data_IF_942915324554
#
_entry.id   IF_942915324554
#
_cell.length_a   1.000
_cell.length_b   1.000
_cell.length_c   1.000
_cell.angle_alpha   90.00
_cell.angle_beta   90.00
_cell.angle_gamma   90.00
#
_symmetry.space_group_name_H-M   'P 1'
#
loop_
_entity.id
_entity.type
_entity.pdbx_description
1 polymer ?
#
# COMPACT_ATOMS: atom_id res chain seq x y z
N UNK A 1 -17.69 -14.93 17.94
CA UNK A 1 -16.98 -15.69 16.50
C UNK A 1 -16.11 -16.39 17.29
N UNK A 2 -15.37 -17.50 16.80
CA UNK A 2 -14.40 -18.42 17.55
C UNK A 2 -13.14 -17.46 17.29
N UNK A 3 -12.76 -17.40 18.32
CA UNK A 3 -11.22 -16.92 18.22
C UNK A 3 -10.30 -17.88 17.68
N UNK A 4 -9.96 -17.08 16.12
CA UNK A 4 -8.82 -18.04 15.72
C UNK A 4 -7.19 -17.78 16.96
N UNK A 5 -6.93 -19.07 16.96
CA UNK A 5 -5.99 -19.23 17.87
C UNK A 5 -4.64 -19.45 16.89
N UNK A 6 -4.40 -17.89 16.62
CA UNK A 6 -3.44 -17.98 15.82
C UNK A 6 -2.19 -19.07 15.84
N UNK A 7 -1.89 -19.17 17.34
CA UNK A 7 -0.52 -19.55 17.60
C UNK A 7 -0.88 -21.47 17.52
N UNK A 8 -2.17 -22.02 17.67
CA UNK A 8 -2.68 -23.47 17.18
C UNK A 8 -2.27 -23.43 15.64
N UNK A 9 -3.00 -22.67 15.27
CA UNK A 9 -2.85 -22.69 13.52
C UNK A 9 -1.17 -22.49 12.96
N UNK A 10 -0.45 -21.55 13.51
CA UNK A 10 1.01 -21.72 13.23
C UNK A 10 1.40 -22.96 13.25
N UNK A 11 1.00 -23.46 14.44
CA UNK A 11 1.52 -24.71 14.87
C UNK A 11 0.90 -26.55 13.80
N UNK A 12 -0.28 -25.89 13.81
CA UNK A 12 -0.27 -27.23 12.67
C UNK A 12 -0.47 -26.90 11.71
N UNK A 13 1.18 -28.12 11.31
CA UNK A 13 1.35 -28.23 10.16
C UNK A 13 0.38 -29.23 8.60
N UNK A 14 -0.55 -30.04 9.26
CA UNK A 14 -1.26 -30.68 8.52
C UNK A 14 -2.20 -30.56 7.50
N UNK A 15 -1.30 -29.15 7.04
CA UNK A 15 -2.32 -29.20 5.63
C UNK A 15 -1.58 -28.94 4.49
N UNK A 16 -2.15 -29.70 3.73
CA UNK A 16 -1.14 -29.91 1.74
C UNK A 16 -0.70 -28.64 1.41
N UNK A 17 -1.70 -27.83 1.58
CA UNK A 17 -1.60 -26.08 1.02
C UNK A 17 -2.08 -25.63 1.98
N UNK A 18 -1.54 -24.12 2.69
CA UNK A 18 -1.94 -23.35 3.35
C UNK A 18 -2.38 -21.98 3.00
N UNK A 19 -3.37 -21.67 1.68
CA UNK A 19 -3.43 -20.48 0.98
C UNK A 19 -3.04 -19.19 1.52
N UNK A 20 -2.60 -18.24 1.16
CA UNK A 20 -2.18 -17.38 2.24
C UNK A 20 -2.87 -16.28 1.37
N UNK A 21 -3.66 -15.89 0.28
CA UNK A 21 -4.15 -15.12 -0.60
C UNK A 21 -5.66 -16.26 -0.49
N UNK A 22 -6.47 -15.40 0.18
CA UNK A 22 -7.96 -16.21 0.36
C UNK A 22 -8.92 -15.72 -0.86
N UNK A 23 -8.62 -14.21 -1.15
CA UNK A 23 -10.18 -13.80 -1.80
C UNK A 23 -8.68 -13.07 -2.97
N UNK A 24 -9.42 -12.21 -4.26
CA UNK A 24 -9.24 -11.12 -5.23
C UNK A 24 -9.99 -9.93 -4.36
N UNK A 25 -10.00 -9.80 -3.30
CA UNK A 25 -10.88 -8.72 -2.53
C UNK A 25 -9.43 -8.76 -1.11
N UNK A 26 -8.96 -9.55 -1.23
CA UNK A 26 -7.78 -9.53 -0.27
C UNK A 26 -6.56 -8.55 -0.57
N UNK A 27 -6.68 -7.37 -0.60
CA UNK A 27 -5.94 -6.37 -1.82
C UNK A 27 -6.55 -5.14 -1.17
N UNK A 28 -5.60 -3.55 -0.98
CA UNK A 28 -5.65 -2.71 -0.68
C UNK A 28 -6.81 -1.98 -1.91
N UNK A 29 -7.79 -1.33 -1.04
CA UNK A 29 -8.89 -0.60 -2.15
C UNK A 29 -8.77 0.33 -2.99
N UNK A 30 -7.62 0.57 -2.56
CA UNK A 30 -7.06 2.10 -4.07
C UNK A 30 -6.85 1.22 -5.84
N UNK A 31 -6.22 -0.18 -5.09
CA UNK A 31 -6.24 -1.50 -6.50
C UNK A 31 -7.52 -1.43 -7.14
N UNK A 32 -8.74 -1.38 -6.60
CA UNK A 32 -10.16 -1.71 -7.36
C UNK A 32 -10.28 -0.50 -7.97
N UNK A 33 -9.88 0.82 -7.01
CA UNK A 33 -10.17 1.98 -7.73
C UNK A 33 -9.51 2.36 -9.30
N UNK A 34 -8.58 2.15 -8.97
CA UNK A 34 -7.60 2.20 -9.87
C UNK A 34 -7.87 1.71 -10.53
N UNK A 35 -8.08 -0.27 -10.90
CA UNK A 35 -8.34 -1.19 -11.43
C UNK A 35 -9.52 -0.75 -12.66
N UNK A 36 -10.76 -0.44 -11.76
CA UNK A 36 -11.65 0.63 -12.88
C UNK A 36 -11.49 1.39 -13.96
N UNK A 37 -10.29 2.67 -13.42
CA UNK A 37 -10.28 3.30 -14.09
C UNK A 37 -9.35 3.25 -15.60
N UNK A 38 -8.21 2.26 -15.32
CA UNK A 38 -7.57 1.61 -16.01
C UNK A 38 -8.11 1.07 -17.28
N UNK A 39 -8.75 0.01 -16.61
CA UNK A 39 -9.88 -0.71 -17.59
C UNK A 39 -10.93 0.72 -18.70
N UNK A 40 -11.20 1.61 -18.13
CA UNK A 40 -12.27 2.55 -19.10
C UNK A 40 -11.38 3.32 -19.48
N UNK A 41 -10.18 4.02 -19.16
CA UNK A 41 -8.99 4.72 -20.34
C UNK A 41 -7.96 4.31 -21.01
N UNK A 42 -7.32 3.40 -20.19
CA UNK A 42 -6.08 2.68 -20.73
C UNK A 42 -5.90 1.51 -20.98
N UNK A 43 -7.05 0.87 -21.27
CA UNK A 43 -7.38 -1.12 -21.45
C UNK A 43 -6.44 -1.48 -22.10
N UNK A 44 -5.87 -0.74 -23.36
CA UNK A 44 -4.81 -1.44 -24.25
C UNK A 44 -3.42 -1.19 -23.63
N UNK A 45 -3.05 -0.64 -22.59
CA UNK A 45 -1.73 -0.36 -22.06
C UNK A 45 -1.11 -1.98 -21.47
N UNK A 46 0.06 -2.52 -21.92
CA UNK A 46 0.91 -3.20 -21.07
C UNK A 46 1.76 -2.85 -20.25
N UNK A 47 1.67 -3.35 -19.10
CA UNK A 47 2.64 -3.21 -18.14
C UNK A 47 3.34 -4.31 -17.49
N UNK A 48 4.68 -4.30 -17.10
CA UNK A 48 4.75 -4.97 -16.26
C UNK A 48 5.77 -4.22 -14.94
N UNK A 49 5.04 -5.23 -14.29
CA UNK A 49 5.45 -5.74 -12.59
C UNK A 49 6.63 -5.96 -12.34
N UNK A 50 7.55 -5.54 -11.36
CA UNK A 50 8.61 -6.70 -10.38
C UNK A 50 8.54 -6.66 -8.96
N UNK A 51 9.02 -7.22 -8.55
CA UNK A 51 9.19 -7.29 -7.12
C UNK A 51 10.68 -7.20 -6.96
N UNK A 52 11.05 -6.35 -6.22
CA UNK A 52 12.02 -5.51 -5.62
C UNK A 52 12.66 -5.48 -3.88
N UNK A 53 13.10 -6.62 -3.63
CA UNK A 53 13.76 -6.83 -2.40
C UNK A 53 15.04 -4.94 -2.46
N UNK A 54 14.60 -4.18 -1.43
CA UNK A 54 15.92 -3.52 -1.04
C UNK A 54 16.57 -3.56 0.12
N UNK A 55 16.11 -4.12 0.76
CA UNK A 55 16.62 -5.24 2.04
C UNK A 55 17.93 -6.40 1.96
N UNK A 56 18.91 -6.35 1.10
CA UNK A 56 19.88 -6.58 0.47
C UNK A 56 20.59 -7.90 1.25
N UNK A 57 20.55 -7.46 2.45
CA UNK A 57 20.85 -8.53 3.40
C UNK A 57 20.49 -9.35 4.03
N UNK A 58 19.18 -9.84 3.22
CA UNK A 58 17.91 -10.87 3.05
C UNK A 58 18.11 -11.04 1.73
N UNK A 59 18.53 -12.79 2.16
CA UNK A 59 18.51 -13.26 0.61
C UNK A 59 17.48 -14.05 0.73
N UNK A 60 16.84 -13.96 -0.16
CA UNK A 60 14.91 -14.17 -0.05
C UNK A 60 15.09 -15.79 -0.67
N UNK A 61 15.98 -16.26 -1.16
CA UNK A 61 15.89 -17.20 -1.83
C UNK A 61 16.12 -18.65 -0.92
N UNK A 62 16.99 -18.03 -0.11
CA UNK A 62 17.78 -19.16 1.00
C UNK A 62 16.86 -19.01 2.31
N UNK A 63 15.99 -18.32 2.14
CA UNK A 63 14.91 -18.10 3.24
C UNK A 63 13.88 -18.72 2.81
N UNK A 64 13.21 -18.71 1.85
CA UNK A 64 11.51 -19.30 1.41
C UNK A 64 12.03 -20.35 0.20
N UNK A 65 11.79 -21.37 0.51
CA UNK A 65 11.46 -22.46 -0.44
C UNK A 65 10.33 -22.02 -1.85
N UNK A 66 11.61 -22.24 -3.14
CA UNK A 66 10.56 -21.63 -4.02
C UNK A 66 9.58 -22.12 -4.30
N UNK A 67 9.78 -23.59 -4.44
CA UNK A 67 8.30 -24.72 -4.56
C UNK A 67 7.08 -24.13 -4.12
N UNK A 68 7.21 -23.66 -3.08
CA UNK A 68 6.58 -23.20 -2.04
C UNK A 68 6.30 -21.49 -2.40
N UNK A 69 6.79 -21.24 -2.85
CA UNK A 69 6.60 -19.92 -3.30
C UNK A 69 5.49 -19.54 -4.57
N UNK A 70 5.98 -20.93 -5.87
CA UNK A 70 5.19 -20.81 -6.50
C UNK A 70 3.94 -21.65 -6.22
N UNK A 71 3.74 -22.30 -5.52
CA UNK A 71 2.56 -23.24 -5.08
C UNK A 71 1.49 -22.07 -5.00
N UNK A 72 2.07 -21.11 -3.90
CA UNK A 72 1.18 -19.83 -4.07
C UNK A 72 0.89 -18.92 -4.65
N UNK A 73 1.81 -18.94 -5.74
CA UNK A 73 1.44 -17.65 -6.48
C UNK A 73 0.73 -18.42 -7.66
N UNK A 74 1.02 -20.06 -7.83
CA UNK A 74 -0.30 -20.48 -8.48
C UNK A 74 -1.83 -20.72 -8.02
N UNK A 75 -1.88 -20.83 -6.93
CA UNK A 75 -2.91 -20.54 -5.95
C UNK A 75 -3.43 -19.64 -6.06
N UNK A 76 -2.73 -18.35 -5.72
CA UNK A 76 -3.27 -16.85 -6.34
C UNK A 76 -4.29 -16.80 -7.90
N UNK A 77 -3.48 -17.17 -8.55
CA UNK A 77 -4.38 -17.33 -10.10
C UNK A 77 -5.04 -17.86 -10.40
N UNK A 78 -5.38 -19.45 -9.55
CA UNK A 78 -6.71 -20.15 -9.38
C UNK A 78 -7.94 -19.15 -8.91
N UNK A 79 -7.80 -18.10 -7.53
CA UNK A 79 -8.56 -17.70 -6.91
C UNK A 79 -9.79 -16.85 -7.99
N UNK A 80 -10.97 -16.69 -7.87
CA UNK A 80 -11.91 -15.74 -8.56
C UNK A 80 -12.08 -14.74 -7.38
N UNK A 81 -13.52 -13.94 -7.74
CA UNK A 81 -14.29 -12.96 -7.06
C UNK A 81 -15.33 -14.07 -6.93
N UNK A 82 -15.80 -14.06 -5.56
CA UNK A 82 -16.91 -14.44 -5.13
C UNK A 82 -18.17 -14.12 -5.55
N UNK A 83 -19.46 -14.50 -5.79
CA UNK A 83 -20.79 -14.04 -5.85
C UNK A 83 -21.18 -12.81 -4.91
N UNK A 84 -20.74 -13.60 -3.70
CA UNK A 84 -20.94 -12.46 -2.53
C UNK A 84 -20.35 -10.95 -2.63
N UNK A 85 -19.26 -11.19 -2.83
CA UNK A 85 -17.69 -10.35 -3.07
C UNK A 85 -18.83 -9.52 -4.14
N UNK A 86 -18.83 -9.76 -5.62
CA UNK A 86 -19.50 -8.69 -6.37
C UNK A 86 -20.71 -8.55 -6.08
N UNK A 87 -21.50 -9.05 -5.06
CA UNK A 87 -22.89 -8.42 -4.76
C UNK A 87 -22.21 -7.20 -3.84
N UNK A 88 -21.74 -7.46 -2.82
CA UNK A 88 -20.68 -6.45 -2.12
C UNK A 88 -20.03 -5.42 -2.67
N UNK A 89 -19.64 -5.51 -3.75
CA UNK A 89 -19.13 -4.23 -4.67
C UNK A 89 -19.66 -3.27 -5.30
N UNK A 90 -20.85 -4.13 -5.60
CA UNK A 90 -21.96 -3.11 -6.74
C UNK A 90 -22.80 -2.75 -5.64
N UNK A 91 -23.87 -3.12 -4.07
CA UNK A 91 -24.29 -2.77 -3.30
C UNK A 91 -24.08 -1.81 -2.27
N UNK A 92 -22.66 -2.11 -1.92
CA UNK A 92 -22.56 -1.25 -0.59
C UNK A 92 -22.26 0.28 -1.30
N UNK A 93 -22.29 1.13 -0.42
CA UNK A 93 -21.72 2.74 0.06
C UNK A 93 -20.29 2.77 0.18
N UNK A 94 -19.71 3.35 -0.85
CA UNK A 94 -18.29 3.50 -0.48
C UNK A 94 -17.97 5.17 -0.39
N UNK A 95 -17.03 5.68 0.43
CA UNK A 95 -17.03 7.71 0.34
C UNK A 95 -18.78 7.99 0.12
N UNK A 96 -19.61 7.53 0.96
CA UNK A 96 -20.79 8.23 0.62
C UNK A 96 -21.31 7.83 -0.83
N UNK A 97 -20.60 6.90 -2.08
CA UNK A 97 -21.84 7.10 -2.81
C UNK A 97 -21.36 5.18 -3.33
N UNK A 98 -22.93 5.55 -3.53
CA UNK A 98 -24.26 4.11 -3.97
C UNK A 98 -23.04 3.93 -5.15
N UNK A 99 -22.96 2.24 -5.22
CA UNK A 99 -22.85 2.01 -6.37
C UNK A 99 -21.38 2.58 -7.31
N UNK A 100 -20.07 3.03 -6.19
CA UNK A 100 -18.95 3.27 -6.91
C UNK A 100 -18.42 2.78 -7.66
N UNK A 101 -18.93 0.98 -8.23
CA UNK A 101 -18.13 0.33 -9.40
C UNK A 101 -18.80 0.34 -10.35
N UNK A 102 -18.48 0.46 -11.60
CA UNK A 102 -19.82 0.86 -12.66
C UNK A 102 -19.87 -0.96 -13.08
N UNK A 103 -21.52 -1.04 -13.39
CA UNK A 103 -21.83 -2.70 -13.46
C UNK A 103 -20.98 -3.29 -14.77
N UNK A 104 -20.97 -2.78 -15.56
CA UNK A 104 -19.52 -3.41 -16.47
C UNK A 104 -18.14 -3.71 -16.05
N UNK A 105 -17.95 -2.77 -14.95
CA UNK A 105 -16.67 -3.43 -14.05
C UNK A 105 -17.25 -4.67 -13.47
N UNK A 106 -17.82 -4.16 -12.79
CA UNK A 106 -18.58 -5.77 -11.96
C UNK A 106 -18.74 -7.01 -12.78
N UNK A 107 -19.40 -6.77 -14.01
CA UNK A 107 -19.51 -8.32 -14.62
C UNK A 107 -17.66 -8.31 -15.51
N UNK A 108 -17.08 -7.55 -15.82
CA UNK A 108 -15.43 -7.75 -16.15
C UNK A 108 -14.60 -8.49 -15.08
N UNK A 109 -14.84 -7.62 -13.81
CA UNK A 109 -14.26 -9.17 -12.24
C UNK A 109 -14.70 -10.02 -12.11
N UNK A 110 -16.04 -10.45 -12.76
CA UNK A 110 -16.19 -11.80 -12.37
C UNK A 110 -15.56 -12.94 -13.65
N UNK A 111 -15.15 -12.19 -14.57
CA UNK A 111 -14.26 -13.32 -15.15
C UNK A 111 -12.99 -12.96 -14.95
N UNK A 112 -12.51 -12.10 -14.11
CA UNK A 112 -10.74 -11.93 -13.69
C UNK A 112 -10.05 -12.77 -13.20
N UNK A 113 -8.89 -13.11 -13.49
CA UNK A 113 -7.74 -14.11 -13.09
C UNK A 113 -6.79 -13.43 -13.30
N UNK A 114 -5.17 -13.11 -12.36
CA UNK A 114 -4.29 -13.35 -12.31
C UNK A 114 -3.89 -13.60 -13.52
N UNK A 115 -2.89 -12.91 -13.73
CA UNK A 115 -2.03 -13.23 -15.30
C UNK A 115 -0.44 -14.36 -14.99
N UNK A 116 0.08 -14.98 -16.09
CA UNK A 116 1.19 -15.54 -15.81
C UNK A 116 2.20 -14.64 -14.86
N UNK A 117 3.06 -15.32 -14.29
CA UNK A 117 4.53 -14.80 -13.35
C UNK A 117 5.57 -15.35 -14.58
N UNK A 118 6.60 -14.71 -14.19
CA UNK A 118 8.08 -15.07 -14.55
C UNK A 118 8.52 -14.99 -12.94
N UNK A 119 9.51 -15.67 -12.57
CA UNK A 119 10.21 -16.38 -11.19
C UNK A 119 11.64 -16.97 -11.69
N UNK A 120 12.82 -16.16 -11.67
CA UNK A 120 14.07 -16.77 -11.21
C UNK A 120 14.49 -16.68 -10.21
N UNK A 121 15.86 -17.36 -9.66
CA UNK A 121 16.62 -17.12 -8.70
C UNK A 121 17.98 -16.81 -9.32
N UNK A 122 18.42 -15.70 -8.80
CA UNK A 122 19.68 -14.86 -9.08
C UNK A 122 20.41 -14.43 -7.85
N UNK A 123 21.57 -14.76 -7.54
CA UNK A 123 22.30 -14.24 -6.54
C UNK A 123 21.69 -14.88 -5.12
N UNK A 124 20.93 -15.52 -4.83
CA UNK A 124 20.46 -15.52 -3.52
C UNK A 124 18.91 -15.11 -3.34
N UNK A 125 18.36 -14.11 -4.61
CA UNK A 125 17.36 -13.16 -4.78
C UNK A 125 16.55 -14.02 -5.49
N UNK A 126 14.95 -13.56 -5.97
CA UNK A 126 13.87 -13.75 -6.27
C UNK A 126 13.57 -12.44 -7.40
N UNK A 127 14.10 -12.69 -8.69
CA UNK A 127 13.18 -11.97 -9.32
C UNK A 127 12.11 -12.33 -10.30
N UNK A 128 11.05 -11.51 -9.44
CA UNK A 128 9.11 -12.17 -9.57
C UNK A 128 9.02 -11.35 -10.71
N UNK A 129 8.64 -10.96 -12.17
CA UNK A 129 7.82 -10.29 -12.61
C UNK A 129 7.00 -10.86 -13.42
N UNK A 130 5.73 -9.54 -13.57
CA UNK A 130 4.52 -9.70 -14.03
C UNK A 130 4.18 -9.07 -15.40
N UNK A 131 4.30 -9.54 -16.63
CA UNK A 131 3.98 -8.82 -17.85
C UNK A 131 2.62 -9.10 -18.51
N UNK A 132 1.76 -8.31 -19.22
CA UNK A 132 0.78 -8.32 -19.88
C UNK A 132 -0.27 -7.13 -19.98
N UNK A 133 -1.55 -7.22 -20.06
CA UNK A 133 -2.48 -6.18 -19.87
C UNK A 133 -2.08 -5.29 -18.26
N UNK A 134 -2.13 -4.22 -18.67
CA UNK A 134 -2.05 -3.21 -17.38
C UNK A 134 -3.29 -3.51 -15.91
N UNK A 135 -4.44 -3.53 -16.48
CA UNK A 135 -5.50 -4.16 -15.89
C UNK A 135 -5.23 -5.78 -15.06
N UNK A 136 -4.43 -6.23 -15.83
CA UNK A 136 -4.55 -7.87 -15.01
C UNK A 136 -2.95 -7.65 -14.31
N UNK A 137 -1.65 -7.17 -14.69
CA UNK A 137 -0.20 -6.98 -14.05
C UNK A 137 -0.71 -5.87 -12.48
N UNK A 138 -1.61 -5.03 -12.53
CA UNK A 138 -1.67 -4.33 -11.50
C UNK A 138 -2.09 -4.31 -10.33
N UNK A 139 -2.56 -5.67 -10.52
CA UNK A 139 -3.43 -6.50 -9.47
C UNK A 139 -2.56 -7.67 -8.29
N UNK A 140 -1.51 -7.81 -9.13
CA UNK A 140 -0.29 -8.77 -8.64
C UNK A 140 0.72 -7.94 -7.30
N UNK A 141 0.48 -6.44 -7.23
CA UNK A 141 1.29 -6.05 -6.72
C UNK A 141 1.30 -6.50 -5.12
N UNK A 142 0.04 -6.42 -4.59
CA UNK A 142 -0.73 -7.09 -3.31
C UNK A 142 -0.43 -8.42 -2.67
N UNK A 143 -1.10 -9.30 -3.94
CA UNK A 143 -0.78 -10.79 -3.55
C UNK A 143 0.49 -10.83 -3.90
N UNK A 144 1.50 -10.80 -3.96
CA UNK A 144 2.72 -10.83 -4.49
C UNK A 144 3.79 -10.64 -3.21
N UNK A 145 3.40 -9.36 -2.71
CA UNK A 145 4.23 -8.87 -1.46
C UNK A 145 3.44 -9.67 -0.05
N UNK A 146 2.06 -10.02 -0.14
CA UNK A 146 1.85 -10.93 1.22
C UNK A 146 2.25 -12.21 0.97
N UNK A 147 1.99 -12.76 -0.26
CA UNK A 147 2.68 -13.91 -0.29
C UNK A 147 4.03 -14.41 0.27
N UNK A 148 5.01 -13.22 -0.18
CA UNK A 148 6.31 -13.33 0.04
C UNK A 148 6.84 -13.01 1.48
N UNK A 149 5.68 -12.13 2.14
CA UNK A 149 5.79 -11.78 3.67
C UNK A 149 5.58 -12.57 4.47
N UNK A 150 4.29 -13.21 4.37
CA UNK A 150 3.62 -14.27 4.78
C UNK A 150 4.63 -15.26 4.82
N UNK A 151 5.15 -16.21 3.38
CA UNK A 151 5.92 -17.34 3.67
C UNK A 151 7.37 -16.73 4.13
N UNK A 152 7.78 -16.18 4.08
CA UNK A 152 9.00 -15.38 5.14
C UNK A 152 8.42 -15.51 6.84
N UNK A 153 7.54 -14.97 6.89
CA UNK A 153 6.84 -15.51 8.65
C UNK A 153 7.25 -16.89 8.82
N UNK A 154 6.37 -17.50 7.98
CA UNK A 154 6.18 -19.04 8.06
C UNK A 154 7.60 -19.70 8.05
N UNK A 155 8.27 -19.35 7.56
CA UNK A 155 10.22 -20.11 7.53
C UNK A 155 10.86 -19.05 9.03
N UNK A 156 10.72 -18.41 8.91
CA UNK A 156 11.00 -17.81 10.58
C UNK A 156 10.60 -18.46 11.92
N UNK A 157 9.21 -19.02 11.93
CA UNK A 157 8.37 -19.96 12.72
C UNK A 157 8.21 -21.33 12.68
N UNK A 158 9.21 -21.81 11.61
CA UNK A 158 9.37 -22.98 11.30
C UNK A 158 10.12 -23.89 12.49
N UNK A 159 9.85 -24.47 13.68
CA UNK A 159 10.30 -25.36 14.52
C UNK A 159 10.29 -25.13 15.43
N UNK A 160 9.31 -24.16 15.44
CA UNK A 160 8.94 -23.27 17.16
C UNK A 160 7.71 -24.39 17.88
N UNK A 161 8.31 -24.29 18.71
CA UNK A 161 7.44 -25.15 19.62
C UNK A 161 5.56 -24.58 20.06
N UNK A 162 4.90 -25.14 19.90
CA UNK A 162 3.35 -24.69 20.65
C UNK A 162 4.06 -23.60 21.77
N UNK A 163 4.27 -23.81 22.78
CA UNK A 163 4.58 -22.82 24.14
C UNK A 163 5.08 -21.55 23.67
N UNK A 164 6.25 -22.16 22.65
CA UNK A 164 6.68 -20.77 22.27
C UNK A 164 6.19 -19.90 21.21
N UNK A 165 5.01 -20.57 20.32
CA UNK A 165 4.49 -19.61 19.69
C UNK A 165 3.41 -18.67 20.63
N UNK A 166 2.99 -19.75 21.22
CA UNK A 166 2.08 -18.82 22.39
C UNK A 166 2.57 -17.37 22.93
N UNK A 167 3.62 -17.70 23.48
CA UNK A 167 4.32 -16.62 24.17
C UNK A 167 4.94 -15.80 23.10
N UNK A 168 5.27 -16.07 22.21
CA UNK A 168 5.58 -15.11 20.81
C UNK A 168 4.59 -13.98 20.15
N UNK A 169 3.07 -14.69 20.50
CA UNK A 169 1.79 -14.11 19.78
C UNK A 169 1.44 -13.38 21.30
N UNK A 170 1.17 -14.13 22.24
CA UNK A 170 1.13 -13.29 23.44
C UNK A 170 1.85 -11.54 23.38
N UNK A 171 3.21 -11.89 23.98
CA UNK A 171 4.14 -11.05 23.62
C UNK A 171 3.89 -9.74 22.53
N UNK A 172 3.31 -9.94 21.04
CA UNK A 172 3.01 -9.14 20.12
C UNK A 172 1.53 -8.55 20.32
N UNK A 173 0.87 -9.20 21.23
CA UNK A 173 -0.34 -8.99 21.21
C UNK A 173 -0.64 -7.76 22.23
N UNK A 174 -0.05 -8.06 23.32
CA UNK A 174 0.22 -6.60 24.32
C UNK A 174 0.69 -5.88 24.05
N UNK A 175 1.97 -5.98 23.03
CA UNK A 175 2.76 -4.62 22.36
C UNK A 175 2.23 -4.17 21.63
N UNK A 176 1.40 -4.75 20.56
CA UNK A 176 -0.10 -3.77 19.93
C UNK A 176 -1.38 -2.88 21.20
N UNK A 177 -1.48 -3.90 22.12
CA UNK A 177 -2.17 -3.03 22.84
C UNK A 177 -1.95 -2.01 23.36
N UNK A 178 -0.59 -1.89 24.16
CA UNK A 178 -0.11 -0.87 24.67
C UNK A 178 -0.14 0.65 23.63
N UNK A 179 0.38 0.23 21.78
CA UNK A 179 0.55 1.23 21.29
C UNK A 179 -0.71 1.87 21.19
N UNK A 180 -2.22 1.06 20.73
CA UNK A 180 -3.44 1.61 20.99
C UNK A 180 -3.65 2.14 22.36
N UNK A 181 -3.46 2.12 23.16
CA UNK A 181 -3.47 2.70 24.34
C UNK A 181 -3.29 4.32 24.42
N UNK A 182 -1.82 4.28 23.91
CA UNK A 182 -1.16 5.60 23.67
C UNK A 182 -1.73 6.82 22.57
N UNK A 183 -2.12 5.65 21.36
CA UNK A 183 -3.42 6.67 20.59
C UNK A 183 -4.48 7.02 21.20
N UNK A 184 -5.15 6.38 22.28
CA UNK A 184 -6.43 6.58 22.84
C UNK A 184 -6.25 8.50 23.39
N UNK A 185 -4.77 8.90 23.67
CA UNK A 185 -4.82 9.77 24.13
C UNK A 185 -4.62 11.40 23.16
N UNK A 186 -4.95 10.58 21.66
CA UNK A 186 -5.20 11.61 20.86
C UNK A 186 -6.90 11.57 20.19
N UNK A 187 -7.88 12.75 20.89
CA UNK A 187 -9.16 12.88 20.90
C UNK A 187 -9.68 12.79 19.40
N UNK A 188 -8.94 13.70 18.90
CA UNK A 188 -9.48 13.33 17.43
C UNK A 188 -8.64 12.88 16.29
N UNK A 189 -7.60 11.58 16.78
CA UNK A 189 -7.10 11.03 15.49
C UNK A 189 -8.18 10.15 14.79
N UNK A 190 -7.63 10.17 13.82
CA UNK A 190 -8.30 9.59 12.05
C UNK A 190 -7.25 8.44 11.80
N UNK A 191 -7.39 7.27 12.55
CA UNK A 191 -6.71 6.13 11.67
C UNK A 191 -7.65 5.02 10.67
N UNK A 192 -6.63 5.05 9.78
CA UNK A 192 -7.09 3.58 9.19
C UNK A 192 -5.92 2.57 8.99
N UNK A 193 -6.43 1.51 8.90
CA UNK A 193 -5.17 0.08 8.58
C UNK A 193 -4.77 0.57 7.12
N UNK A 194 -3.10 0.25 6.83
CA UNK A 194 -2.74 0.29 5.50
C UNK A 194 -1.71 -0.94 5.54
N UNK A 195 -2.14 -1.83 6.16
CA UNK A 195 -0.81 -2.82 6.70
C UNK A 195 -0.73 -4.07 5.56
N UNK A 196 -1.43 -4.40 4.60
CA UNK A 196 -1.82 -5.26 3.75
C UNK A 196 -0.58 -5.82 3.56
N UNK A 197 0.15 -5.22 2.41
CA UNK A 197 1.57 -5.78 1.52
C UNK A 197 2.92 -5.93 2.56
N UNK A 198 2.84 -5.86 3.71
CA UNK A 198 3.63 -6.03 4.72
C UNK A 198 3.36 -6.78 5.96
N UNK A 199 2.18 -6.90 5.91
CA UNK A 199 1.66 -7.92 6.95
C UNK A 199 2.46 -9.08 7.31
N UNK A 200 2.60 -9.61 8.78
CA UNK A 200 3.32 -10.93 8.84
C UNK A 200 2.41 -12.12 8.65
N UNK A 201 0.85 -11.96 8.52
CA UNK A 201 -0.15 -12.64 7.99
C UNK A 201 -1.41 -12.25 8.45
N UNK A 202 -2.23 -13.06 7.24
CA UNK A 202 -3.59 -12.62 6.99
C UNK A 202 -4.38 -12.88 8.28
N UNK A 203 -4.15 -13.68 9.06
CA UNK A 203 -5.11 -13.77 10.64
C UNK A 203 -4.22 -12.79 11.61
N UNK A 204 -2.98 -12.39 11.71
CA UNK A 204 -2.57 -11.59 12.33
C UNK A 204 -3.03 -9.63 12.30
N UNK A 205 -3.13 -9.67 10.61
CA UNK A 205 -3.65 -8.43 10.13
C UNK A 205 -5.14 -8.20 10.94
N UNK A 206 -5.76 -9.42 10.68
CA UNK A 206 -7.51 -9.67 11.00
C UNK A 206 -7.22 -8.97 12.56
N UNK A 207 -6.71 -9.56 13.19
CA UNK A 207 -6.86 -9.56 14.84
C UNK A 207 -6.22 -7.79 15.23
N UNK A 208 -5.79 -7.33 14.87
CA UNK A 208 -4.67 -5.75 14.41
C UNK A 208 -6.11 -4.77 14.05
N UNK A 209 -6.51 -5.76 13.14
CA UNK A 209 -8.07 -4.61 12.93
C UNK A 209 -8.92 -4.88 14.09
N UNK A 210 -9.37 -5.83 14.77
CA UNK A 210 -10.42 -6.12 15.33
C UNK A 210 -9.68 -4.90 16.65
N UNK A 211 -8.76 -5.25 17.29
CA UNK A 211 -8.10 -4.45 18.38
C UNK A 211 -8.10 -3.03 18.08
N UNK A 212 -7.72 -2.77 16.79
CA UNK A 212 -8.00 -0.93 16.71
C UNK A 212 -9.56 -0.42 16.65
N UNK A 213 -10.47 -1.14 16.36
CA UNK A 213 -12.14 -1.19 16.48
C UNK A 213 -12.48 -1.15 17.58
N UNK A 214 -12.09 -1.93 18.62
CA UNK A 214 -12.02 -1.90 19.86
C UNK A 214 -11.19 -1.27 20.66
N UNK A 215 -10.51 -0.52 20.26
CA UNK A 215 -9.22 0.43 20.80
C UNK A 215 -9.51 1.71 20.94
N UNK A 216 -10.02 1.81 19.51
CA UNK A 216 -9.90 3.27 18.98
C UNK A 216 -11.34 3.55 19.11
N UNK A 217 -12.22 3.02 18.58
CA UNK A 217 -13.84 3.28 18.44
C UNK A 217 -13.77 3.90 17.17
N UNK A 218 -14.74 5.29 17.21
CA UNK A 218 -14.55 6.02 15.93
C UNK A 218 -13.32 6.47 15.54
N UNK A 219 -12.71 6.48 15.95
CA UNK A 219 -11.20 7.11 15.61
C UNK A 219 -10.39 6.26 14.46
N UNK A 220 -10.69 4.79 14.70
CA UNK A 220 -10.25 3.59 13.63
C UNK A 220 -11.53 3.78 12.76
N UNK A 221 -11.59 4.34 11.57
CA UNK A 221 -12.09 4.99 10.27
C UNK A 221 -12.31 4.10 9.56
N UNK A 222 -11.24 2.99 9.28
CA UNK A 222 -11.21 1.82 8.14
C UNK A 222 -10.28 0.83 7.98
N UNK A 223 -10.45 -0.02 6.94
CA UNK A 223 -8.97 -0.60 6.19
C UNK A 223 -8.83 -0.68 4.78
N UNK A 224 -7.68 -0.40 4.95
CA UNK A 224 -7.53 -0.28 3.03
C UNK A 224 -7.73 -1.78 2.22
N UNK A 225 -7.95 -2.98 3.57
CA UNK A 225 -7.69 -4.42 3.05
C UNK A 225 -9.88 -4.48 2.51
N UNK A 226 -9.98 -4.74 1.43
CA UNK A 226 -11.50 -4.78 1.07
C UNK A 226 -12.21 -6.31 1.86
N UNK A 227 -11.40 -7.03 1.25
CA UNK A 227 -11.69 -8.37 2.36
C UNK A 227 -11.85 -8.19 3.80
N UNK A 228 -11.35 -7.53 4.46
CA UNK A 228 -11.12 -7.18 6.03
C UNK A 228 -12.71 -6.10 6.28
N UNK A 229 -12.76 -5.32 5.34
CA UNK A 229 -13.73 -3.93 5.54
C UNK A 229 -14.95 -5.26 5.58
N UNK A 230 -15.15 -5.42 4.29
CA UNK A 230 -16.30 -6.99 4.11
C UNK A 230 -16.42 -7.18 5.19
N UNK A 231 -15.62 -8.16 5.65
CA UNK A 231 -16.05 -9.08 7.03
C UNK A 231 -16.04 -8.22 8.20
N UNK A 232 -15.72 -7.15 8.54
CA UNK A 232 -16.31 -6.40 9.72
C UNK A 232 -16.80 -5.03 9.71
N UNK A 233 -18.17 -5.23 8.66
CA UNK A 233 -18.29 -4.16 8.28
C UNK A 233 -17.79 -2.72 8.98
N UNK A 234 -16.56 -2.40 7.94
CA UNK A 234 -15.91 -1.12 8.16
C UNK A 234 -15.49 -0.51 6.60
N UNK A 235 -15.58 0.57 6.70
CA UNK A 235 -15.24 1.64 5.52
C UNK A 235 -13.77 0.73 5.04
N UNK A 236 -14.01 0.79 3.91
CA UNK A 236 -12.82 0.37 2.84
C UNK A 236 -12.37 2.11 2.34
N UNK A 237 -10.89 2.21 2.75
CA UNK A 237 -9.84 3.09 2.77
C UNK A 237 -8.84 3.08 1.22
N UNK A 238 -9.14 4.15 0.74
CA UNK A 238 -7.98 4.04 -0.36
C UNK A 238 -8.43 5.43 -1.54
N UNK A 239 -7.28 5.35 -2.15
CA UNK A 239 -7.27 6.91 -3.27
C UNK A 239 -6.63 6.08 -4.38
N UNK A 240 -5.55 6.76 -4.99
CA UNK A 240 -4.48 6.95 -5.93
C UNK A 240 -3.17 6.40 -5.71
N UNK A 241 -2.63 5.60 -6.44
CA UNK A 241 -0.93 5.49 -6.20
C UNK A 241 -0.09 5.62 -7.07
N UNK A 242 1.13 5.85 -6.79
CA UNK A 242 2.50 6.23 -7.66
C UNK A 242 2.52 5.30 -9.29
N UNK A 243 1.87 4.13 -9.18
CA UNK A 243 1.80 3.36 -10.39
C UNK A 243 1.12 4.15 -11.81
N UNK A 244 0.06 5.15 -11.88
CA UNK A 244 -0.68 5.91 -12.41
C UNK A 244 0.23 6.87 -13.18
N UNK A 245 0.99 8.22 -12.10
CA UNK A 245 1.77 8.93 -13.14
C UNK A 245 3.05 7.84 -13.44
N UNK A 246 3.25 7.08 -12.99
CA UNK A 246 4.50 6.59 -13.53
C UNK A 246 4.76 5.57 -14.87
N UNK A 247 3.24 5.35 -15.08
CA UNK A 247 3.12 4.57 -16.41
C UNK A 247 2.48 6.15 -17.63
N UNK A 248 1.76 6.73 -17.07
CA UNK A 248 1.69 7.92 -18.10
C UNK A 248 3.10 8.77 -18.49
N UNK A 249 4.00 8.68 -17.63
CA UNK A 249 5.07 9.42 -17.51
C UNK A 249 6.07 8.37 -18.82
N UNK A 250 6.05 7.15 -18.31
CA UNK A 250 6.55 6.10 -19.61
C UNK A 250 6.12 6.73 -20.78
N UNK A 251 4.94 6.47 -20.99
CA UNK A 251 4.01 6.92 -22.10
C UNK A 251 3.71 8.08 -22.86
N UNK A 252 4.48 8.97 -22.10
CA UNK A 252 4.67 10.15 -22.85
C UNK A 252 5.63 10.09 -23.70
N UNK A 253 5.79 10.91 -24.85
CA UNK A 253 6.49 10.70 -26.28
C UNK A 253 7.84 11.53 -25.87
N UNK A 254 7.56 12.87 -25.04
CA UNK A 254 8.40 13.71 -24.81
C UNK A 254 8.35 14.16 -23.61
N UNK A 255 9.34 15.20 -22.76
CA UNK A 255 10.02 15.59 -21.93
C UNK A 255 8.50 16.64 -21.21
N UNK A 256 8.05 17.10 -22.26
CA UNK A 256 6.89 18.44 -21.85
C UNK A 256 5.67 17.16 -21.88
N UNK A 257 5.25 15.59 -22.34
CA UNK A 257 4.48 14.57 -21.87
C UNK A 257 4.67 14.02 -20.50
N UNK A 258 6.34 14.14 -20.07
CA UNK A 258 6.62 13.42 -19.03
C UNK A 258 6.12 14.53 -17.81
N UNK A 259 6.47 16.04 -17.81
CA UNK A 259 6.44 16.75 -17.03
C UNK A 259 5.31 17.02 -16.80
N UNK A 260 4.22 17.14 -17.59
CA UNK A 260 2.70 16.89 -17.64
C UNK A 260 1.80 15.86 -17.47
N UNK A 261 2.68 13.98 -16.76
CA UNK A 261 2.18 13.21 -16.44
C UNK A 261 1.32 12.88 -14.85
N UNK A 262 1.73 13.45 -14.24
CA UNK A 262 1.51 13.63 -12.84
C UNK A 262 0.22 14.94 -12.65
N UNK A 263 -0.48 15.68 -13.11
CA UNK A 263 -1.56 16.26 -13.70
C UNK A 263 -2.42 15.59 -14.40
N UNK A 264 -2.16 15.44 -15.64
CA UNK A 264 -3.27 14.15 -16.55
C UNK A 264 -3.65 13.57 -15.89
N UNK A 265 -2.89 12.48 -14.93
CA UNK A 265 -3.67 11.41 -13.61
C UNK A 265 -4.43 11.93 -12.67
N UNK A 266 -3.69 13.21 -12.69
CA UNK A 266 -5.18 13.81 -11.49
C UNK A 266 -6.50 14.20 -12.39
N UNK A 267 -6.36 14.61 -13.76
CA UNK A 267 -7.34 15.07 -14.62
C UNK A 267 -8.15 14.04 -14.80
N UNK A 268 -7.49 12.81 -15.11
CA UNK A 268 -8.41 11.44 -15.33
C UNK A 268 -9.33 11.01 -14.26
N UNK A 269 -8.89 10.80 -13.13
CA UNK A 269 -9.61 10.22 -11.88
C UNK A 269 -10.12 11.47 -11.36
N UNK A 270 -10.38 12.75 -11.24
CA UNK A 270 -11.38 13.00 -10.54
C UNK A 270 -12.98 13.61 -12.05
N UNK A 271 -12.31 13.02 -13.29
CA UNK A 271 -13.61 12.77 -14.05
C UNK A 271 -14.21 10.68 -13.86
N UNK A 272 -13.18 10.03 -13.21
CA UNK A 272 -14.06 9.03 -12.78
C UNK A 272 -14.75 9.10 -10.81
N UNK A 273 -13.71 9.80 -10.37
CA UNK A 273 -14.22 9.86 -8.82
C UNK A 273 -13.84 11.45 -8.05
N UNK A 274 -14.89 11.38 -7.02
CA UNK A 274 -15.23 13.13 -6.60
C UNK A 274 -14.68 12.93 -4.95
N UNK A 275 -15.05 14.15 -4.64
CA UNK A 275 -15.17 14.24 -2.95
C UNK A 275 -14.20 13.75 -1.99
N UNK A 276 -14.09 13.05 -1.63
CA UNK A 276 -13.02 12.22 -0.37
C UNK A 276 -11.72 11.81 -0.91
N UNK A 277 -12.12 11.27 -2.17
CA UNK A 277 -11.01 10.44 -2.83
C UNK A 277 -10.03 11.58 -3.93
N UNK A 278 -10.68 12.73 -4.22
CA UNK A 278 -9.70 13.78 -4.46
C UNK A 278 -8.37 14.17 -3.79
N UNK A 279 -7.92 13.53 -3.68
CA UNK A 279 -6.48 13.09 -2.81
C UNK A 279 -4.95 13.24 -3.59
N UNK A 280 -4.65 14.25 -3.65
CA UNK A 280 -3.33 14.50 -4.70
C UNK A 280 -2.14 13.88 -3.96
N UNK A 281 -0.96 12.54 -4.76
CA UNK A 281 0.20 12.12 -4.65
C UNK A 281 1.63 12.47 -4.81
N UNK A 282 2.26 13.84 -4.59
CA UNK A 282 2.88 14.60 -5.76
C UNK A 282 4.37 14.13 -5.74
N UNK A 283 4.29 13.00 -4.89
CA UNK A 283 6.14 12.81 -4.28
C UNK A 283 6.41 11.83 -5.76
N UNK A 284 5.19 11.42 -7.22
CA UNK A 284 5.81 10.54 -8.28
C UNK A 284 7.35 11.43 -8.14
N UNK A 285 7.29 12.66 -8.64
CA UNK A 285 8.53 13.00 -9.28
C UNK A 285 9.20 14.47 -8.30
N UNK A 286 8.77 14.14 -7.31
CA UNK A 286 9.25 15.14 -6.37
C UNK A 286 8.15 16.12 -6.03
N UNK A 287 7.97 16.44 -4.89
CA UNK A 287 6.45 16.73 -4.23
C UNK A 287 7.10 19.01 -4.31
N UNK A 288 8.32 18.96 -4.66
CA UNK A 288 8.59 20.40 -4.57
C UNK A 288 8.47 21.39 -6.08
N UNK A 289 8.61 20.34 -7.33
CA UNK A 289 8.38 20.13 -8.70
C UNK A 289 6.97 20.64 -9.04
N UNK A 290 6.80 18.99 -7.97
CA UNK A 290 4.76 18.85 -8.70
C UNK A 290 4.13 19.97 -8.13
N UNK A 291 4.65 20.93 -7.03
CA UNK A 291 3.83 22.29 -6.04
C UNK A 291 4.23 23.33 -6.98
N UNK A 292 5.05 23.23 -7.69
CA UNK A 292 5.76 25.04 -8.13
C UNK A 292 4.28 24.80 -9.57
N UNK A 293 4.14 23.89 -10.58
CA UNK A 293 3.58 23.46 -11.63
C UNK A 293 2.70 23.33 -11.38
N UNK A 294 1.73 22.66 -10.46
CA UNK A 294 0.48 22.82 -10.31
C UNK A 294 -0.43 23.29 -10.53
N UNK A 295 -1.84 22.87 -11.52
CA UNK A 295 -2.34 24.32 -11.86
C UNK A 295 -3.77 24.68 -10.80
N UNK A 296 -3.96 25.79 -11.01
CA UNK A 296 -4.69 26.32 -9.90
C UNK A 296 -6.04 25.76 -9.37
N UNK A 297 -6.50 24.56 -10.32
CA UNK A 297 -7.81 23.86 -9.96
C UNK A 297 -7.73 22.88 -8.96
N UNK A 298 -6.35 22.44 -8.77
CA UNK A 298 -5.69 21.22 -8.15
C UNK A 298 -5.98 21.98 -6.13
N UNK A 299 -5.39 23.12 -6.04
CA UNK A 299 -5.78 23.40 -4.90
C UNK A 299 -6.98 23.68 -4.14
N UNK A 300 -7.92 23.01 -5.62
CA UNK A 300 -9.68 23.14 -4.92
C UNK A 300 -9.84 21.81 -4.30
N UNK A 301 -8.60 20.69 -4.78
CA UNK A 301 -8.64 19.06 -4.28
C UNK A 301 -9.18 18.81 -2.61
N UNK A 302 -9.63 17.88 -1.82
CA UNK A 302 -9.57 17.61 -0.64
C UNK A 302 -8.55 17.84 0.01
N UNK A 303 -7.18 17.30 -0.63
CA UNK A 303 -6.24 16.95 0.26
C UNK A 303 -4.99 16.52 -0.48
N UNK A 304 -4.06 16.27 0.39
CA UNK A 304 -2.90 15.54 0.09
C UNK A 304 -2.16 14.17 0.52
N UNK A 305 -1.01 13.54 0.00
CA UNK A 305 -0.72 12.42 0.39
C UNK A 305 0.69 13.03 0.64
N UNK A 306 1.39 13.28 1.45
CA UNK A 306 2.91 13.61 1.50
C UNK A 306 3.45 11.89 1.82
N UNK A 307 4.03 11.18 0.91
CA UNK A 307 4.44 9.77 0.95
C UNK A 307 5.76 9.44 0.82
N UNK A 308 7.05 10.59 0.54
CA UNK A 308 8.20 10.25 0.78
C UNK A 308 8.99 11.46 1.58
N UNK A 309 8.55 12.51 2.14
CA UNK A 309 9.25 13.15 3.11
C UNK A 309 8.44 13.24 4.64
N UNK A 310 9.79 13.72 5.30
CA UNK A 310 8.83 13.89 6.55
C UNK A 310 8.08 14.19 7.29
N UNK A 311 6.76 13.43 7.48
CA UNK A 311 5.63 14.00 7.83
C UNK A 311 5.10 16.05 7.77
N UNK A 312 5.93 16.57 9.01
CA UNK A 312 5.95 17.51 9.12
C UNK A 312 6.76 18.43 8.13
N UNK A 313 7.84 18.25 7.78
CA UNK A 313 8.36 18.87 6.38
C UNK A 313 7.16 19.05 5.31
N UNK A 314 6.91 17.99 5.02
CA UNK A 314 5.70 17.31 3.62
C UNK A 314 4.96 17.83 4.15
N UNK A 315 4.10 18.20 4.77
CA UNK A 315 2.89 18.83 5.45
C UNK A 315 3.21 20.14 5.64
N UNK A 316 4.10 21.19 6.13
CA UNK A 316 4.37 22.35 6.07
C UNK A 316 4.28 22.87 4.67
N UNK A 317 5.35 21.90 3.83
CA UNK A 317 5.58 22.80 2.38
C UNK A 317 4.30 22.67 1.55
N UNK A 318 3.22 21.99 2.22
CA UNK A 318 1.72 21.59 1.31
C UNK A 318 0.64 22.56 2.03
N UNK A 319 0.83 23.29 3.18
CA UNK A 319 -0.07 24.17 4.01
C UNK A 319 0.59 25.39 3.45
N UNK A 320 1.79 26.13 3.09
CA UNK A 320 2.16 26.96 2.72
C UNK A 320 1.85 27.03 0.94
N UNK A 321 1.56 26.01 0.62
CA UNK A 321 1.54 25.83 -1.04
C UNK A 321 -0.40 26.24 -1.30
N UNK A 322 -0.67 25.81 0.08
CA UNK A 322 -2.75 26.06 -0.17
C UNK A 322 -2.98 27.90 0.18
N UNK A 323 -2.41 28.11 1.19
CA UNK A 323 -2.04 29.41 1.69
C UNK A 323 -1.58 30.77 0.62
N UNK A 324 -0.17 30.41 -0.17
CA UNK A 324 -0.13 31.06 -1.61
C UNK A 324 -1.00 30.90 -2.95
N UNK A 325 -1.95 29.42 -2.57
CA UNK A 325 -2.75 29.91 -3.51
C UNK A 325 -4.17 30.35 -2.89
N UNK A 326 -4.15 30.86 -1.85
CA UNK A 326 -5.36 31.31 -1.37
C UNK A 326 -6.41 30.51 -0.75
N UNK A 327 -6.03 29.61 -0.25
CA UNK A 327 -7.36 28.12 -0.13
C UNK A 327 -6.86 28.14 1.63
N UNK A 328 -7.93 27.87 2.37
CA UNK A 328 -7.96 27.70 4.23
C UNK A 328 -7.38 26.31 4.42
N UNK A 329 -5.97 26.21 4.79
CA UNK A 329 -5.89 24.67 5.30
C UNK A 329 -6.30 24.01 5.85
N UNK A 330 -7.45 24.93 6.93
CA UNK A 330 -8.38 23.75 7.83
C UNK A 330 -9.07 23.26 7.03
N UNK A 331 -9.26 23.51 5.85
CA UNK A 331 -10.57 22.99 5.47
C UNK A 331 -9.95 21.69 4.05
N UNK A 332 -8.76 21.52 4.24
CA UNK A 332 -7.99 20.59 3.27
C UNK A 332 -7.74 19.80 4.36
N UNK A 333 -7.68 18.20 3.79
CA UNK A 333 -7.13 16.88 4.33
C UNK A 333 -5.28 16.61 4.21
N UNK A 334 -4.97 16.67 5.14
CA UNK A 334 -3.23 15.64 5.23
C UNK A 334 -3.46 14.08 5.53
N UNK A 335 -3.61 13.35 4.72
CA UNK A 335 -2.96 11.87 4.79
C UNK A 335 -1.62 11.38 4.87
N UNK A 336 -1.31 11.26 5.80
CA UNK A 336 0.03 10.54 6.63
C UNK A 336 0.00 9.28 6.17
N UNK A 337 0.86 8.26 5.44
CA UNK A 337 1.39 7.03 5.22
C UNK A 337 2.49 6.43 5.39
N UNK A 338 3.61 6.87 5.42
CA UNK A 338 5.07 6.68 4.99
C UNK A 338 5.48 6.15 6.15
N UNK A 339 5.38 4.42 6.48
CA UNK A 339 5.96 4.16 7.31
C UNK A 339 5.83 4.27 9.15
N UNK A 340 4.72 4.94 9.61
CA UNK A 340 4.94 5.49 10.48
C UNK A 340 4.84 4.90 11.91
N UNK A 341 5.18 5.13 12.72
CA UNK A 341 5.14 4.37 14.60
C UNK A 341 4.03 5.50 15.32
N UNK A 342 3.22 5.08 16.49
CA UNK A 342 3.28 5.54 17.37
C UNK A 342 3.73 6.84 17.48
N UNK A 343 5.20 7.13 17.78
CA UNK A 343 5.91 8.80 17.83
C UNK A 343 5.56 9.57 17.11
N UNK A 344 5.73 8.98 15.76
CA UNK A 344 5.78 9.87 14.71
C UNK A 344 4.32 10.47 14.18
N UNK A 345 2.98 9.26 14.37
CA UNK A 345 1.95 9.81 14.37
C UNK A 345 1.45 10.91 15.55
N UNK A 346 1.54 10.94 16.91
CA UNK A 346 1.95 11.70 17.78
C UNK A 346 2.38 12.75 17.49
N UNK A 347 3.60 12.95 17.25
CA UNK A 347 4.47 14.41 17.09
C UNK A 347 3.30 15.09 16.18
N UNK A 348 3.21 14.47 14.84
CA UNK A 348 2.80 14.89 13.38
C UNK A 348 0.93 15.23 13.91
N UNK A 349 0.42 14.38 15.10
CA UNK A 349 -0.64 15.19 15.31
C UNK A 349 -0.63 16.31 15.94
N UNK A 350 0.31 16.35 17.31
CA UNK A 350 0.35 17.35 17.98
C UNK A 350 0.86 18.89 16.91
N UNK A 351 1.90 18.67 15.92
CA UNK A 351 2.22 19.83 14.94
C UNK A 351 0.91 20.39 13.92
N UNK A 352 0.00 19.63 13.87
CA UNK A 352 -0.97 19.91 13.23
C UNK A 352 -1.92 20.19 13.46
N UNK A 353 -2.07 19.46 14.72
CA UNK A 353 -4.14 20.00 15.21
C UNK A 353 -4.67 21.10 15.14
N UNK A 354 -6.04 21.05 14.65
CA UNK A 354 -6.50 22.61 14.20
C UNK A 354 -5.82 23.39 13.63
N UNK A 355 -4.87 23.23 12.57
CA UNK A 355 -4.49 23.97 11.62
C UNK A 355 -5.04 23.21 10.55
N UNK A 356 -4.95 21.97 9.99
CA UNK A 356 -5.53 20.86 9.11
C UNK A 356 -6.27 19.76 9.27
N UNK A 357 -7.24 19.06 8.84
CA UNK A 357 -7.44 17.90 8.94
C UNK A 357 -6.76 16.94 8.34
N UNK A 358 -6.20 15.98 9.26
CA UNK A 358 -5.66 14.62 9.44
C UNK A 358 -6.42 12.97 9.23
N UNK A 359 -5.41 12.40 8.70
CA UNK A 359 -5.58 10.72 8.47
C UNK A 359 -4.76 10.21 8.24
N UNK A 360 -4.06 9.28 9.18
CA UNK A 360 -3.08 8.47 9.13
C UNK A 360 -3.70 7.11 8.71
N UNK A 361 -3.07 6.38 7.69
CA UNK A 361 -2.72 5.28 7.24
C UNK A 361 -1.29 4.70 8.20
N UNK A 362 -2.53 3.90 8.46
CA UNK A 362 -0.73 2.81 9.50
C UNK A 362 -0.63 1.50 8.37
N UNK A 363 0.82 1.21 8.59
CA UNK A 363 1.42 0.56 7.67
C UNK A 363 1.88 -0.65 8.61
N UNK A 364 3.18 -0.93 8.10
CA UNK A 364 4.16 -2.18 9.05
C UNK A 364 4.14 -2.28 10.35
N UNK A 365 4.25 -0.88 11.21
CA UNK A 365 3.93 -0.77 12.63
C UNK A 365 2.88 -1.52 13.11
N UNK A 366 1.83 -1.58 12.94
CA UNK A 366 1.04 -1.92 13.11
C UNK A 366 0.50 -3.80 12.47
N UNK A 367 1.11 -3.96 11.68
CA UNK A 367 0.46 -5.66 11.11
C UNK A 367 1.96 -6.28 10.73
N UNK A 368 2.73 -5.90 11.70
CA UNK A 368 4.37 -6.60 11.12
C UNK A 368 5.38 -6.36 12.37
N UNK A 369 4.87 -5.56 13.24
CA UNK A 369 6.30 -5.47 14.20
C UNK A 369 6.11 -6.30 15.27
N UNK A 370 7.20 -7.66 15.37
CA UNK A 370 7.08 -8.91 15.98
C UNK A 370 8.42 -8.19 16.61
N UNK A 371 9.36 -7.19 16.72
CA UNK A 371 10.82 -7.22 17.27
C UNK A 371 10.74 -7.03 18.72
N UNK A 372 11.20 -7.61 19.78
CA UNK A 372 11.02 -8.71 20.73
C UNK A 372 10.08 -9.29 21.38
N UNK A 373 9.59 -9.87 20.52
CA UNK A 373 8.85 -10.48 20.90
C UNK A 373 8.86 -12.12 21.00
N UNK A 374 9.89 -12.78 20.07
CA UNK A 374 10.57 -14.05 20.43
C UNK A 374 10.92 -14.09 21.20
N UNK A 375 10.64 -15.37 21.68
CA UNK A 375 11.25 -15.90 23.50
C UNK A 375 12.67 -16.34 23.09
N UNK A 376 13.09 -16.91 21.62
CA UNK A 376 14.35 -17.05 21.57
C UNK A 376 15.29 -15.72 21.29
N UNK A 377 14.95 -14.56 21.34
CA UNK A 377 15.57 -13.12 20.86
C UNK A 377 16.39 -13.69 19.34
N UNK A 378 15.00 -14.04 18.45
CA UNK A 378 15.37 -13.97 17.41
C UNK A 378 15.15 -12.90 16.21
N UNK A 379 15.64 -12.56 15.13
CA UNK A 379 15.58 -11.36 14.43
C UNK A 379 14.59 -11.71 13.32
N UNK A 380 14.31 -12.82 12.89
CA UNK A 380 13.91 -13.82 11.65
C UNK A 380 12.31 -12.97 11.47
N UNK A 381 11.74 -12.28 12.18
CA UNK A 381 10.80 -11.64 11.72
C UNK A 381 10.41 -9.93 11.60
N UNK A 382 11.71 -9.73 11.65
CA UNK A 382 11.92 -8.14 11.37
C UNK A 382 11.54 -7.52 9.86
N UNK A 383 10.87 -6.93 9.75
CA UNK A 383 10.38 -6.69 8.35
C UNK A 383 11.40 -5.91 7.35
N UNK A 384 11.41 -6.43 6.11
CA UNK A 384 12.28 -6.11 5.35
C UNK A 384 11.89 -5.02 4.41
N UNK A 385 12.07 -4.24 3.94
CA UNK A 385 11.62 -3.42 2.68
C UNK A 385 11.72 -4.11 1.23
N UNK A 386 10.33 -4.68 1.19
CA UNK A 386 9.92 -5.25 -0.23
C UNK A 386 8.70 -4.40 -0.76
N UNK A 387 8.84 -4.13 -2.06
CA UNK A 387 8.16 -3.08 -2.75
C UNK A 387 7.67 -4.17 -4.36
N UNK A 388 6.61 -4.41 -4.73
CA UNK A 388 6.44 -5.07 -6.12
C UNK A 388 6.05 -3.40 -7.43
N UNK A 389 6.85 -3.05 -7.73
CA UNK A 389 6.28 -1.67 -9.09
C UNK A 389 6.57 -1.84 -10.03
N UNK A 390 5.97 -1.04 -10.97
CA UNK A 390 5.73 -1.04 -12.38
C UNK A 390 6.96 -0.54 -12.80
N UNK A 391 7.68 -1.51 -13.60
CA UNK A 391 8.76 -1.51 -14.11
C UNK A 391 9.23 -0.81 -15.60
N UNK A 392 7.98 -1.20 -16.45
CA UNK A 392 7.78 -1.15 -18.11
C UNK A 392 6.05 -1.01 -18.09
N UNK A 393 6.05 -0.08 -19.21
CA UNK A 393 5.15 0.45 -19.99
C UNK A 393 4.94 0.20 -21.40
N UNK A 394 3.99 -0.47 -22.06
CA UNK A 394 4.19 -0.33 -23.83
C UNK A 394 5.66 -0.59 -23.77
N UNK A 395 6.42 -1.14 -23.24
CA UNK A 395 8.07 -1.30 -23.23
C UNK A 395 9.11 0.10 -23.20
N UNK A 396 8.50 0.94 -22.93
CA UNK A 396 9.21 1.82 -22.25
C UNK A 396 9.66 2.13 -20.58
N UNK A 397 10.61 2.51 -19.96
CA UNK A 397 10.81 2.02 -18.49
C UNK A 397 9.83 3.00 -17.64
N UNK A 398 9.36 2.57 -17.00
CA UNK A 398 8.98 3.25 -15.66
C UNK A 398 9.48 3.98 -14.60
N UNK A 399 9.92 5.56 -14.68
CA UNK A 399 10.48 5.88 -12.88
C UNK A 399 9.88 6.27 -11.71
N UNK A 400 10.42 6.14 -10.95
CA UNK A 400 9.70 6.66 -9.87
C UNK A 400 11.02 7.48 -9.09
N UNK A 401 10.73 9.30 -8.49
CA UNK A 401 12.02 9.55 -8.49
C UNK A 401 11.75 9.67 -6.92
N UNK A 402 10.22 9.92 -6.47
CA UNK A 402 10.28 10.54 -4.67
C UNK A 402 10.40 11.72 -4.08
N UNK A 403 10.81 12.04 -2.93
CA UNK A 403 11.89 13.19 -2.71
C UNK A 403 11.92 12.64 -1.71
N UNK A 404 12.89 11.16 -1.38
CA UNK A 404 13.93 10.63 -1.02
C UNK A 404 14.54 10.02 -2.44
N UNK A 405 15.98 10.49 -2.98
CA UNK A 405 16.64 9.93 -3.88
C UNK A 405 17.00 8.44 -3.52
N UNK A 406 17.09 7.86 -2.37
CA UNK A 406 17.06 6.46 -1.90
C UNK A 406 16.38 5.35 -2.04
N UNK A 407 14.91 6.22 -2.23
CA UNK A 407 14.08 5.82 -2.58
C UNK A 407 13.45 5.51 -4.08
N UNK A 408 14.25 6.16 -4.78
CA UNK A 408 14.06 6.22 -6.35
C UNK A 408 14.31 4.78 -6.76
N UNK A 409 13.67 4.61 -8.10
CA UNK A 409 13.59 3.47 -8.73
C UNK A 409 13.32 3.44 -10.07
N UNK A 410 13.90 2.59 -11.28
CA UNK A 410 14.06 2.68 -12.65
C UNK A 410 15.30 3.09 -13.19
N UNK A 411 15.37 2.79 -14.47
CA UNK A 411 16.80 2.89 -15.16
C UNK A 411 17.59 4.20 -14.90
N UNK A 412 18.91 3.86 -14.64
CA UNK A 412 20.10 5.11 -14.35
C UNK A 412 19.05 5.96 -15.42
N UNK A 413 19.87 5.82 -17.02
CA UNK A 413 19.63 6.71 -17.82
C UNK A 413 18.31 7.52 -17.91
N UNK A 414 16.93 7.11 -17.65
CA UNK A 414 16.09 7.77 -17.13
C UNK A 414 15.63 8.63 -16.34
N UNK A 415 16.08 7.49 -15.42
CA UNK A 415 16.27 8.72 -13.45
C UNK A 415 16.81 9.58 -13.54
N UNK A 416 18.13 9.78 -14.50
CA UNK A 416 18.80 11.02 -15.00
C UNK A 416 18.11 11.98 -16.13
N UNK A 417 17.26 11.57 -16.80
CA UNK A 417 16.12 12.37 -17.66
C UNK A 417 15.24 13.09 -16.73
N UNK A 418 14.31 12.13 -16.04
CA UNK A 418 13.46 12.82 -15.23
C UNK A 418 14.21 13.82 -14.32
N UNK A 419 15.07 13.99 -13.38
CA UNK A 419 16.27 14.83 -12.95
C UNK A 419 16.42 16.12 -13.64
N UNK A 420 16.42 15.99 -15.11
CA UNK A 420 16.83 17.35 -15.70
C UNK A 420 15.04 17.74 -16.00
N UNK A 421 14.32 17.28 -16.33
CA UNK A 421 12.82 17.78 -16.05
C UNK A 421 12.07 18.34 -15.09
N UNK A 422 12.41 17.67 -13.87
CA UNK A 422 11.52 17.94 -12.39
C UNK A 422 12.29 19.19 -11.79
N UNK A 423 13.67 19.06 -11.88
CA UNK A 423 14.77 19.17 -11.19
C UNK A 423 14.89 18.43 -9.64
N UNK A 424 16.13 18.74 -8.90
CA UNK A 424 16.52 17.50 -7.27
C UNK A 424 16.09 18.74 -6.15
N UNK A 425 15.93 19.22 -6.38
CA UNK A 425 15.40 20.60 -5.32
C UNK A 425 13.82 20.42 -4.12
N UNK A 426 14.58 20.61 -3.23
CA UNK A 426 13.62 19.68 -1.81
C UNK A 426 14.06 18.10 -1.58
N UNK A 427 14.64 17.60 -2.57
CA UNK A 427 15.33 16.40 -2.43
C UNK A 427 15.74 15.99 -1.14
N UNK A 428 15.58 15.16 -0.43
CA UNK A 428 16.75 14.90 0.89
C UNK A 428 16.83 13.17 1.20
N UNK A 429 18.29 13.21 0.98
CA UNK A 429 18.86 11.54 1.79
C UNK A 429 18.15 11.65 2.93
N UNK A 430 17.20 10.26 3.17
CA UNK A 430 17.09 10.08 4.38
C UNK A 430 17.06 7.93 4.53
N UNK A 431 17.25 7.45 5.24
CA UNK A 431 17.29 5.95 5.63
C UNK A 431 15.77 5.48 5.40
N UNK A 432 15.85 4.45 4.52
CA UNK A 432 14.12 3.86 4.24
C UNK A 432 13.93 2.97 5.53
N UNK A 433 13.23 3.29 6.48
CA UNK A 433 12.65 2.77 7.12
C UNK A 433 11.53 1.75 6.68
N UNK A 434 11.47 0.49 7.46
CA UNK A 434 10.03 -0.48 6.92
C UNK A 434 9.08 -0.68 8.24
#
# INVERSE_FOLDING_TARGET
MTVTDIATRTYDHGWRLDPIVRSLLDTDFYKLLMLQMIRHLHGDVEATFSLINRSKSVRLAEVIDERELREQLDHARAVRFSKKELIWLAGNSFYGRERMFAPDFIAWLADFQLPEYELRTVDGQFELTFAGPWTHTTMWEIPALTIVNELRSRAALKGKGRFELDILYARAKAKLWDKVERLRDLPDLVLSDFGTRRRHGFLWQRWCVEALKEGLGSRFIGSSNVLLAMDNDLEAIGTNAHELPMVLAALADDDAGVASAPYRVLAEWQAHYDGNLRIALPDAFGTTAFLRDAPDWLADWTGFRPDSMPPIAGGEQIIAWWQAQGRDPRRKLLVFSDGMDVNTITETYRHFHGRVRMSFGWGTNLTNDFRGCDPGDGHGLEPISLVAKVTRANGRPAVKLSDNPAKATGDPAEIARYLRIFGDVGRSEQAVSV
#
